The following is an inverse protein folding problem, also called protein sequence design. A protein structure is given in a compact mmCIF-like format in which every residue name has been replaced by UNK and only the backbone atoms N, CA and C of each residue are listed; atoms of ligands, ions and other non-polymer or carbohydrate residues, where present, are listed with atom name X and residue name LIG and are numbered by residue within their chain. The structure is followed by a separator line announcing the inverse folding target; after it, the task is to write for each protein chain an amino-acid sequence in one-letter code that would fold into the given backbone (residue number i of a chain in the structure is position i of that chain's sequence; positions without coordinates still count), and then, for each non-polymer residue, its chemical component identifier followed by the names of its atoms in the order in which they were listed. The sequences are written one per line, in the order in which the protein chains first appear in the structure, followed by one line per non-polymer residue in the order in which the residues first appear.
data_IF_011226290601
#
_entry.id   IF_011226290601
#
_cell.length_a   1.000
_cell.length_b   1.000
_cell.length_c   1.000
_cell.angle_alpha   90.00
_cell.angle_beta   90.00
_cell.angle_gamma   90.00
#
_symmetry.space_group_name_H-M   'P 1'
#
loop_
_entity.id
_entity.type
_entity.pdbx_description
1 polymer ?
#
# COMPACT_ATOMS: atom_id res chain seq x y z
N UNK A 1 -8.16 -8.38 -15.49
CA UNK A 1 -9.02 -9.19 -14.65
C UNK A 1 -10.13 -8.64 -13.85
N UNK A 2 -10.89 -9.50 -13.87
CA UNK A 2 -12.17 -8.73 -12.92
C UNK A 2 -12.05 -9.24 -11.42
N UNK A 3 -11.58 -8.13 -10.48
CA UNK A 3 -11.60 -8.54 -9.09
C UNK A 3 -13.01 -8.84 -8.57
N UNK A 4 -13.36 -9.83 -8.00
CA UNK A 4 -14.20 -9.75 -7.02
C UNK A 4 -14.49 -9.38 -5.14
N UNK A 5 -15.60 -8.59 -4.93
CA UNK A 5 -15.60 -8.54 -3.77
C UNK A 5 -14.78 -9.44 -2.75
N UNK A 6 -15.06 -10.79 -3.26
CA UNK A 6 -14.71 -12.15 -2.39
C UNK A 6 -13.14 -12.14 -2.32
N UNK A 7 -12.40 -11.73 -3.50
CA UNK A 7 -10.74 -11.60 -3.71
C UNK A 7 -10.00 -10.72 -2.89
N UNK A 8 -11.09 -9.71 -2.39
CA UNK A 8 -10.58 -8.28 -2.13
C UNK A 8 -10.28 -8.61 -0.79
N UNK A 9 -12.03 -9.85 -0.10
CA UNK A 9 -11.93 -10.06 1.79
C UNK A 9 -10.98 -11.19 1.64
N UNK A 10 -10.62 -11.94 1.01
CA UNK A 10 -9.26 -12.86 0.95
C UNK A 10 -7.85 -11.86 1.50
N UNK A 11 -7.12 -11.22 0.09
CA UNK A 11 -6.10 -10.55 -0.14
C UNK A 11 -5.92 -9.39 1.15
N UNK A 12 -7.36 -9.06 1.61
CA UNK A 12 -7.03 -8.34 2.72
C UNK A 12 -6.67 -8.83 4.47
N UNK A 13 -6.97 -10.07 4.66
CA UNK A 13 -6.23 -11.06 5.94
C UNK A 13 -5.09 -11.11 5.56
N UNK A 14 -4.15 -10.88 4.21
CA UNK A 14 -2.64 -11.07 4.29
C UNK A 14 -2.08 -9.74 4.09
N UNK A 15 -2.83 -8.78 3.60
CA UNK A 15 -2.74 -7.32 3.80
C UNK A 15 -2.51 -6.78 5.22
N UNK A 16 -3.79 -7.20 6.09
CA UNK A 16 -3.96 -6.81 7.65
C UNK A 16 -2.41 -7.46 8.12
N UNK A 17 -2.11 -8.83 8.05
CA UNK A 17 -1.08 -9.69 9.09
C UNK A 17 0.54 -8.85 8.46
N UNK A 18 0.42 -8.71 6.81
CA UNK A 18 1.65 -7.86 6.80
C UNK A 18 2.04 -6.38 7.38
N UNK A 19 0.78 -5.94 7.87
CA UNK A 19 0.75 -4.33 8.18
C UNK A 19 1.13 -4.39 9.82
N UNK A 20 0.87 -6.16 10.61
CA UNK A 20 0.62 -6.28 12.15
C UNK A 20 2.06 -6.49 12.04
N UNK A 21 3.27 -6.93 11.08
CA UNK A 21 4.20 -7.46 11.18
C UNK A 21 4.41 -9.25 11.54
N UNK A 22 3.43 -9.35 11.34
CA UNK A 22 3.33 -10.79 11.48
C UNK A 22 3.94 -11.60 10.10
N UNK A 23 3.78 -10.81 9.36
CA UNK A 23 4.97 -11.97 7.78
C UNK A 23 6.21 -10.59 7.57
N UNK A 24 7.00 -10.82 7.49
CA UNK A 24 7.76 -9.76 7.14
C UNK A 24 8.21 -9.37 5.50
N UNK A 25 7.60 -10.47 4.63
CA UNK A 25 7.33 -9.91 3.35
C UNK A 25 6.80 -8.29 3.24
N UNK A 26 7.21 -7.91 2.17
CA UNK A 26 6.80 -6.70 1.58
C UNK A 26 5.60 -6.42 0.81
N UNK A 27 4.75 -5.21 1.03
CA UNK A 27 3.82 -5.36 -0.26
C UNK A 27 4.21 -5.50 -1.26
N UNK A 28 3.65 -6.58 -2.64
CA UNK A 28 3.76 -6.45 -4.01
C UNK A 28 2.84 -5.74 -4.29
N UNK A 29 3.19 -5.50 -5.30
CA UNK A 29 2.52 -4.77 -6.50
C UNK A 29 0.34 -5.27 -6.55
N UNK A 30 0.25 -6.49 -6.67
CA UNK A 30 -1.03 -7.13 -6.75
C UNK A 30 -1.33 -6.41 -5.28
N UNK A 31 -0.98 -6.65 -4.38
CA UNK A 31 -1.30 -6.29 -2.68
C UNK A 31 -2.01 -4.69 -2.79
N UNK A 32 -1.30 -3.84 -3.52
CA UNK A 32 -0.89 -2.62 -3.38
C UNK A 32 -2.53 -2.24 -4.57
N UNK A 33 -2.76 -2.67 -5.83
CA UNK A 33 -3.75 -2.68 -6.45
C UNK A 33 -5.18 -3.09 -6.06
N UNK A 34 -5.20 -4.42 -5.06
CA UNK A 34 -5.71 -4.39 -4.77
C UNK A 34 -6.20 -3.52 -3.28
N UNK A 35 -5.38 -3.14 -2.84
CA UNK A 35 -5.76 -1.92 -2.00
C UNK A 35 -6.37 -0.65 -2.58
N UNK A 36 -6.43 -0.50 -3.49
CA UNK A 36 -6.77 0.60 -4.60
C UNK A 36 -8.04 0.65 -4.67
N UNK A 37 -8.14 -0.87 -5.14
CA UNK A 37 -9.67 -1.21 -6.07
C UNK A 37 -10.42 -1.04 -4.43
N UNK A 38 -10.15 -1.67 -3.28
CA UNK A 38 -10.52 -1.66 -2.55
C UNK A 38 -11.25 0.04 -1.53
N UNK A 39 -10.10 0.89 -1.83
CA UNK A 39 -10.54 2.29 -1.79
C UNK A 39 -11.29 3.13 -2.72
N UNK A 40 -11.05 2.63 -3.73
CA UNK A 40 -11.88 3.02 -4.79
C UNK A 40 -13.22 2.60 -4.77
N UNK A 41 -13.41 1.56 -4.58
CA UNK A 41 -14.97 0.89 -4.50
C UNK A 41 -15.89 1.05 -3.18
N UNK A 42 -15.32 1.81 -2.04
CA UNK A 42 -15.73 2.01 -0.78
C UNK A 42 -16.07 0.75 -0.33
N UNK A 43 -14.97 -0.57 -0.36
CA UNK A 43 -15.11 -1.53 0.69
C UNK A 43 -14.56 -1.39 1.76
N UNK A 44 -13.32 -0.15 1.73
CA UNK A 44 -13.02 -0.15 3.34
C UNK A 44 -13.01 1.40 3.39
N UNK A 45 -13.39 1.72 4.74
CA UNK A 45 -13.13 3.16 5.14
C UNK A 45 -13.62 4.68 4.17
N UNK A 46 -15.08 3.91 3.90
CA UNK A 46 -15.61 4.61 2.75
C UNK A 46 -15.52 6.16 2.90
N UNK A 47 -15.97 6.79 4.29
CA UNK A 47 -15.60 8.14 4.52
C UNK A 47 -14.47 8.28 4.72
N UNK A 48 -13.11 8.11 4.50
CA UNK A 48 -11.93 8.33 4.51
C UNK A 48 -10.97 7.41 3.22
N UNK A 49 -10.99 7.10 3.12
CA UNK A 49 -10.30 6.13 2.10
C UNK A 49 -9.64 6.39 0.88
N UNK A 50 -10.58 7.47 0.16
CA UNK A 50 -10.85 7.90 -1.00
C UNK A 50 -9.66 9.01 -1.20
N UNK A 51 -9.75 10.17 0.09
CA UNK A 51 -8.51 10.97 0.02
C UNK A 51 -6.92 10.89 0.16
N UNK A 52 -6.95 9.43 0.25
CA UNK A 52 -5.36 8.66 0.09
C UNK A 52 -5.14 7.77 -1.23
N UNK A 53 -6.49 7.64 -1.93
CA UNK A 53 -6.27 7.08 -3.30
C UNK A 53 -4.92 8.01 -4.03
N UNK A 54 -4.62 8.82 -4.04
CA UNK A 54 -3.79 9.68 -4.79
C UNK A 54 -2.50 9.40 -4.44
N UNK A 55 -2.18 9.09 -2.88
CA UNK A 55 -1.08 8.30 -2.20
C UNK A 55 -0.90 7.29 -2.55
N UNK A 56 -1.70 6.18 -2.64
CA UNK A 56 -1.45 4.91 -2.82
C UNK A 56 -1.07 4.66 -4.55
N UNK A 57 -2.16 5.15 -5.34
CA UNK A 57 -1.87 5.33 -7.00
C UNK A 57 -0.11 5.56 -7.24
N UNK A 58 0.44 6.38 -6.73
CA UNK A 58 1.51 7.00 -7.45
C UNK A 58 2.85 5.56 -6.80
N UNK A 59 2.15 5.05 -5.83
CA UNK A 59 3.40 4.03 -5.19
C UNK A 59 3.86 2.72 -6.52
N UNK A 60 2.95 2.36 -7.35
CA UNK A 60 3.10 1.37 -8.32
C UNK A 60 4.14 1.86 -9.40
N UNK A 61 3.97 3.53 -9.81
CA UNK A 61 4.60 3.67 -10.56
C UNK A 61 6.34 4.05 -10.57
N UNK A 62 6.50 4.15 -8.75
CA UNK A 62 8.14 4.19 -7.63
C UNK A 62 8.51 3.04 -8.52
N UNK A 63 8.06 2.32 -8.33
CA UNK A 63 8.68 0.68 -8.39
C UNK A 63 9.18 0.41 -10.12
N UNK A 64 8.57 1.12 -11.01
CA UNK A 64 8.98 0.64 -12.52
C UNK A 64 9.55 1.80 -12.66
N UNK A 65 9.89 3.20 -12.19
CA UNK A 65 11.30 4.06 -12.48
C UNK A 65 12.10 3.84 -12.06
N UNK A 66 12.48 2.98 -10.89
CA UNK A 66 13.51 2.17 -10.50
C UNK A 66 14.33 1.60 -10.70
N UNK A 67 13.08 0.42 -11.65
CA UNK A 67 13.48 -0.44 -12.69
C UNK A 67 14.06 -0.13 -13.83
N UNK A 68 13.59 0.74 -14.37
CA UNK A 68 13.74 1.65 -15.75
C UNK A 68 15.31 1.94 -15.57
N UNK A 69 15.22 2.26 -14.37
CA UNK A 69 16.96 3.44 -14.35
C UNK A 69 17.90 2.55 -14.28
N UNK A 70 17.47 1.54 -13.61
CA UNK A 70 18.77 0.33 -13.81
C UNK A 70 19.03 0.12 -14.80
N UNK A 71 18.18 -0.45 -16.09
CA UNK A 71 18.27 -0.92 -17.23
C UNK A 71 19.43 -0.28 -17.83
N UNK A 72 19.75 1.47 -17.51
CA UNK A 72 20.68 2.41 -18.17
C UNK A 72 22.01 2.36 -17.31
N UNK A 73 22.09 1.91 -16.16
CA UNK A 73 23.02 2.15 -15.23
C UNK A 73 23.92 0.57 -15.29
N UNK A 74 23.85 -0.32 -16.36
CA UNK A 74 25.19 -1.36 -16.57
C UNK A 74 26.59 -0.93 -16.44
N UNK A 75 26.89 -0.96 -15.44
CA UNK A 75 28.67 -0.71 -14.20
C UNK A 75 28.64 0.00 -13.34
N UNK A 76 28.57 -0.97 -11.84
CA UNK A 76 29.28 -1.15 -10.55
C UNK A 76 28.70 -2.29 -9.61
N UNK A 77 29.24 -3.39 -10.06
CA UNK A 77 29.74 -4.28 -9.05
C UNK A 77 29.55 -4.06 -7.56
N UNK A 78 28.68 -4.40 -7.22
CA UNK A 78 28.29 -5.55 -5.51
C UNK A 78 27.94 -3.98 -4.25
N UNK A 79 27.43 -2.75 -4.35
CA UNK A 79 26.46 -1.98 -3.77
C UNK A 79 25.74 -2.04 -4.30
N UNK A 80 25.27 -2.28 -5.55
CA UNK A 80 23.25 -2.04 -6.03
C UNK A 80 22.62 -3.17 -6.06
N UNK A 81 22.94 -4.24 -5.32
CA UNK A 81 22.19 -5.39 -4.92
C UNK A 81 21.01 -4.61 -3.82
N UNK A 82 21.45 -3.66 -2.82
CA UNK A 82 21.39 -3.39 -1.46
C UNK A 82 19.91 -2.22 -2.10
N UNK A 83 20.07 -1.63 -2.96
CA UNK A 83 19.66 -0.08 -3.48
C UNK A 83 18.11 -1.03 -3.80
N UNK A 84 17.56 -1.66 -5.04
CA UNK A 84 16.07 -2.15 -4.73
C UNK A 84 15.64 -2.74 -3.74
N UNK A 85 16.25 -3.26 -2.60
CA UNK A 85 15.65 -3.93 -1.84
C UNK A 85 15.07 -2.84 -0.94
N UNK A 86 16.12 -1.76 -0.79
CA UNK A 86 15.58 -0.43 0.32
C UNK A 86 14.75 0.30 -0.64
N UNK A 87 14.79 0.09 -1.52
CA UNK A 87 13.26 0.60 -2.54
C UNK A 87 11.46 0.16 -2.41
N UNK A 88 12.10 -1.23 -2.56
CA UNK A 88 10.77 -2.56 -2.27
C UNK A 88 10.56 -1.89 -0.55
N UNK A 89 11.80 -1.85 0.12
CA UNK A 89 11.31 -1.75 1.67
C UNK A 89 10.54 -0.42 1.94
N UNK A 90 11.04 0.48 1.22
CA UNK A 90 10.73 1.92 1.71
C UNK A 90 9.12 2.01 0.79
N UNK A 91 8.57 1.53 0.21
CA UNK A 91 7.10 1.55 -0.89
C UNK A 91 6.89 0.83 0.46
N UNK A 92 6.74 -0.23 0.66
CA UNK A 92 6.07 -0.67 1.90
C UNK A 92 5.95 -0.35 2.90
N UNK A 93 6.62 0.39 3.43
CA UNK A 93 6.76 0.98 4.81
C UNK A 93 5.88 2.61 4.53
N UNK A 94 5.68 3.19 3.19
CA UNK A 94 4.83 4.05 2.74
C UNK A 94 3.26 3.52 2.46
N UNK A 95 2.94 2.10 2.02
CA UNK A 95 1.96 1.43 1.95
C UNK A 95 1.43 1.49 3.65
N UNK A 96 2.45 1.10 4.90
CA UNK A 96 1.47 0.92 6.07
C UNK A 96 1.18 2.45 6.29
N UNK A 97 2.66 3.26 6.21
CA UNK A 97 1.82 4.43 6.61
C UNK A 97 0.68 5.17 6.13
N UNK A 98 0.31 4.80 5.03
CA UNK A 98 -1.42 5.18 4.63
C UNK A 98 -1.94 4.67 5.12
N UNK A 99 -1.93 2.80 5.08
CA UNK A 99 -2.55 2.34 5.95
C UNK A 99 -3.20 2.59 7.39
N UNK A 100 -2.12 3.03 8.40
CA UNK A 100 -2.68 3.34 9.82
C UNK A 100 -2.93 4.62 9.74
N UNK A 101 -2.50 5.79 8.84
CA UNK A 101 -3.02 6.76 8.81
C UNK A 101 -4.47 6.73 8.33
N UNK A 102 -5.04 6.21 7.47
CA UNK A 102 -6.77 5.60 7.16
C UNK A 102 -7.67 5.20 8.14
N UNK A 103 -6.94 4.23 8.61
CA UNK A 103 -7.49 3.48 10.14
C UNK A 103 -7.23 4.32 11.11
N UNK A 104 -6.81 5.23 11.49
CA UNK A 104 -6.60 6.33 12.61
C UNK A 104 -7.45 7.62 12.37
N UNK A 105 -7.78 7.81 10.98
CA UNK A 105 -8.82 8.56 10.76
C UNK A 105 -10.04 7.97 10.68
N UNK A 106 -10.18 7.45 10.23
CA UNK A 106 -11.54 6.58 10.29
C UNK A 106 -12.27 6.08 11.73
N UNK A 107 -10.65 6.00 12.68
CA UNK A 107 -11.56 5.70 14.35
C UNK A 107 -11.72 6.91 14.70
N UNK A 108 -11.21 8.16 13.94
CA UNK A 108 -11.23 9.76 14.50
C UNK A 108 -12.89 10.19 14.19
N UNK A 109 -12.69 9.62 12.74
CA UNK A 109 -14.35 10.58 12.54
C UNK A 109 -15.35 9.50 12.86
N UNK A 110 -15.39 8.23 13.41
CA UNK A 110 -16.28 7.16 13.89
C UNK A 110 -16.32 7.91 15.86
N UNK A 111 -15.03 8.15 16.24
CA UNK A 111 -15.48 8.82 17.59
C UNK A 111 -15.98 10.38 17.21
N UNK A 112 -15.61 11.59 16.34
CA UNK A 112 -16.03 12.46 16.11
C UNK A 112 -17.94 12.18 15.95
N UNK A 113 -18.18 11.22 14.98
CA UNK A 113 -19.91 11.08 15.22
C UNK A 113 -20.66 10.96 16.79
N UNK A 114 -20.12 9.15 17.28
CA UNK A 114 -20.54 9.12 18.41
C UNK A 114 -20.52 10.23 19.45
N UNK A 115 -19.11 11.10 19.52
CA UNK A 115 -19.31 11.73 20.88
C UNK A 115 -19.70 13.34 20.48
N UNK A 116 -20.26 13.27 19.39
CA UNK A 116 -20.99 15.19 18.95
C UNK A 116 -19.91 16.29 18.97
N UNK A 117 -18.87 16.09 18.63
CA UNK A 117 -17.52 16.84 18.71
C UNK A 117 -17.97 17.52 16.95
#
# INVERSE_FOLDING_TARGET
MTRTVQDVKFALHTIMDKLVGNHSEPFNTEEIEILIFAFESNILFDNVAHKFLSSLKGLPEIHEAAITDMELEDKAVEEEQSYPENLIKERSDMVKAILLTVVKENIFHDMKIRLGA
#
